data_IF_880056968789
#
_entry.id   IF_880056968789
#
_cell.length_a   1.000
_cell.length_b   1.000
_cell.length_c   1.000
_cell.angle_alpha   90.00
_cell.angle_beta   90.00
_cell.angle_gamma   90.00
#
_symmetry.space_group_name_H-M   'P 1'
#
loop_
_entity.id
_entity.type
_entity.pdbx_description
1 polymer ?
#
# COMPACT_ATOMS: atom_id res chain seq x y z
N UNK A 1 -6.21 -2.84 -22.60
CA UNK A 1 -5.00 -3.09 -22.93
C UNK A 1 -4.87 -4.58 -22.90
N UNK A 2 -4.79 -4.70 -20.86
CA UNK A 2 -4.85 -6.55 -20.90
C UNK A 2 -6.40 -6.77 -20.84
N UNK A 3 -7.38 -6.51 -20.79
CA UNK A 3 -8.70 -7.09 -21.15
C UNK A 3 -8.62 -6.91 -22.63
N UNK A 4 -8.39 -6.35 -23.53
CA UNK A 4 -8.22 -6.39 -24.81
C UNK A 4 -7.89 -7.83 -25.52
N UNK A 5 -6.47 -7.83 -25.01
CA UNK A 5 -5.38 -9.44 -24.99
C UNK A 5 -6.33 -10.12 -24.98
N UNK A 6 -6.95 -10.59 -23.94
CA UNK A 6 -8.07 -11.16 -23.26
C UNK A 6 -9.23 -11.57 -24.00
N UNK A 7 -9.38 -10.42 -24.15
CA UNK A 7 -10.55 -10.76 -25.23
C UNK A 7 -10.11 -11.43 -26.92
N UNK A 8 -9.55 -10.27 -27.60
CA UNK A 8 -8.74 -11.11 -28.70
C UNK A 8 -7.91 -12.59 -28.51
N UNK A 9 -7.75 -13.39 -27.41
CA UNK A 9 -7.37 -14.63 -27.21
C UNK A 9 -8.44 -15.38 -27.53
N UNK A 10 -9.03 -15.54 -27.65
CA UNK A 10 -10.26 -16.22 -28.35
C UNK A 10 -11.05 -17.55 -27.16
N UNK A 11 -10.79 -16.74 -26.19
CA UNK A 11 -11.63 -17.41 -24.85
C UNK A 11 -13.04 -17.38 -25.25
N UNK A 12 -14.08 -18.55 -25.08
CA UNK A 12 -15.14 -18.83 -25.12
C UNK A 12 -16.02 -17.24 -24.19
N UNK A 13 -17.46 -16.94 -24.85
CA UNK A 13 -18.00 -15.79 -24.18
C UNK A 13 -18.40 -16.49 -23.01
N UNK A 14 -17.95 -15.12 -22.19
CA UNK A 14 -18.64 -15.29 -21.18
C UNK A 14 -17.16 -15.85 -19.67
N UNK A 15 -16.22 -16.22 -20.16
CA UNK A 15 -15.45 -16.84 -19.60
C UNK A 15 -14.86 -16.13 -19.14
N UNK A 16 -14.38 -14.60 -19.42
CA UNK A 16 -13.88 -13.60 -18.95
C UNK A 16 -14.81 -12.26 -18.84
N UNK A 17 -15.50 -11.23 -18.06
CA UNK A 17 -16.43 -10.25 -18.08
C UNK A 17 -15.37 -9.03 -17.83
N UNK A 18 -15.07 -7.91 -18.17
CA UNK A 18 -14.77 -6.61 -18.03
C UNK A 18 -15.63 -5.84 -17.38
N UNK A 19 -16.10 -5.22 -15.89
CA UNK A 19 -17.08 -4.44 -15.56
C UNK A 19 -16.46 -3.44 -14.59
N UNK A 20 -16.91 -2.28 -15.01
CA UNK A 20 -16.02 -1.16 -14.78
C UNK A 20 -17.64 -0.21 -13.62
N UNK A 21 -17.20 -0.26 -12.70
CA UNK A 21 -18.13 0.54 -11.51
C UNK A 21 -17.68 0.74 -10.09
N UNK A 22 -18.39 1.71 -9.79
CA UNK A 22 -18.30 2.03 -8.47
C UNK A 22 -18.28 1.41 -7.53
N UNK A 23 -18.80 1.31 -5.95
CA UNK A 23 -19.31 0.68 -4.53
C UNK A 23 -20.44 -0.39 -4.89
N UNK A 24 -21.46 0.09 -5.82
CA UNK A 24 -22.77 -0.15 -6.08
C UNK A 24 -22.82 -1.94 -6.80
N UNK A 25 -21.76 -1.50 -8.04
CA UNK A 25 -21.69 -2.55 -9.12
C UNK A 25 -20.95 -3.61 -8.13
N UNK A 26 -20.08 -3.20 -7.29
CA UNK A 26 -18.89 -4.46 -6.37
C UNK A 26 -20.23 -4.91 -5.52
N UNK A 27 -20.77 -4.28 -5.07
CA UNK A 27 -22.21 -5.01 -4.20
C UNK A 27 -22.98 -5.81 -5.05
N UNK A 28 -23.49 -5.69 -6.34
CA UNK A 28 -24.24 -6.20 -6.98
C UNK A 28 -23.38 -7.68 -7.55
N UNK A 29 -21.80 -7.42 -7.90
CA UNK A 29 -20.78 -8.87 -7.71
C UNK A 29 -21.13 -9.75 -6.77
N UNK A 30 -20.93 -9.28 -5.28
CA UNK A 30 -20.77 -10.04 -4.30
C UNK A 30 -22.56 -10.71 -4.22
N UNK A 31 -23.21 -9.91 -4.12
CA UNK A 31 -24.79 -10.51 -4.10
C UNK A 31 -25.50 -11.44 -5.38
N UNK A 32 -24.95 -11.40 -6.40
CA UNK A 32 -24.88 -12.63 -8.06
C UNK A 32 -24.36 -14.19 -7.01
N UNK A 33 -25.47 -14.71 -7.87
CA UNK A 33 -24.67 -16.32 -7.36
C UNK A 33 -23.18 -16.78 -8.09
N UNK A 34 -22.28 -16.68 -7.49
CA UNK A 34 -21.12 -16.66 -7.41
C UNK A 34 -19.93 -17.64 -6.35
N UNK A 35 -19.48 -18.40 -6.64
CA UNK A 35 -18.71 -19.10 -5.85
C UNK A 35 -17.74 -18.80 -5.02
N UNK A 36 -16.39 -17.67 -5.30
CA UNK A 36 -15.64 -17.27 -5.12
C UNK A 36 -15.41 -15.51 -5.37
N UNK A 37 -15.16 -14.65 -4.33
CA UNK A 37 -14.65 -13.22 -4.63
C UNK A 37 -13.14 -13.63 -4.26
N UNK A 38 -12.25 -12.61 -4.80
CA UNK A 38 -10.63 -12.43 -4.57
C UNK A 38 -11.14 -10.97 -4.45
N UNK A 39 -10.77 -10.58 -3.37
CA UNK A 39 -10.29 -9.01 -3.31
C UNK A 39 -9.01 -8.47 -2.71
N UNK A 40 -8.27 -7.05 -3.50
CA UNK A 40 -7.21 -6.66 -3.11
C UNK A 40 -7.90 -5.02 -2.70
N UNK A 41 -7.31 -4.64 -1.48
CA UNK A 41 -7.62 -2.97 -1.23
C UNK A 41 -7.76 -2.94 -0.01
N UNK A 42 -8.83 -1.96 0.65
CA UNK A 42 -9.16 -1.96 2.48
C UNK A 42 -9.01 -2.66 3.25
N UNK A 43 -8.70 -2.38 4.53
CA UNK A 43 -9.36 -3.31 5.28
C UNK A 43 -10.96 -3.41 5.73
N UNK A 44 -11.31 -1.78 5.64
CA UNK A 44 -12.80 -1.82 5.57
C UNK A 44 -13.51 -1.77 4.75
N UNK A 45 -13.62 -2.02 3.66
CA UNK A 45 -13.97 -3.07 2.36
C UNK A 45 -14.06 -4.37 2.74
N UNK A 46 -12.93 -4.93 2.50
CA UNK A 46 -12.12 -6.18 2.71
C UNK A 46 -13.44 -6.90 3.45
N UNK A 47 -13.29 -6.43 5.41
CA UNK A 47 -14.40 -6.89 6.05
C UNK A 47 -15.68 -7.00 5.77
N UNK A 48 -16.20 -5.57 5.22
CA UNK A 48 -17.37 -5.77 4.53
C UNK A 48 -17.91 -6.96 3.40
N UNK A 49 -16.83 -6.72 2.35
CA UNK A 49 -17.05 -8.37 1.66
C UNK A 49 -17.26 -9.85 2.27
N UNK A 50 -15.65 -9.67 3.15
CA UNK A 50 -16.06 -11.16 3.92
C UNK A 50 -17.40 -11.66 4.70
N UNK A 51 -17.76 -10.57 5.56
CA UNK A 51 -18.70 -10.81 6.05
C UNK A 51 -20.22 -11.12 5.39
N UNK A 52 -20.72 -10.33 4.01
CA UNK A 52 -21.46 -10.43 3.45
C UNK A 52 -20.69 -12.31 2.66
N UNK A 53 -20.18 -12.76 1.75
CA UNK A 53 -19.62 -13.41 1.54
C UNK A 53 -20.02 -15.29 2.31
N UNK A 54 -19.79 -15.02 3.84
CA UNK A 54 -19.75 -15.81 5.00
C UNK A 54 -21.38 -15.73 5.14
N UNK A 55 -21.89 -14.84 5.03
CA UNK A 55 -23.62 -15.29 5.37
C UNK A 55 -24.12 -15.98 4.40
N UNK A 56 -23.49 -16.47 2.52
CA UNK A 56 -23.80 -17.07 1.95
C UNK A 56 -22.98 -17.99 1.85
N UNK A 57 -22.07 -18.64 2.44
CA UNK A 57 -21.10 -19.69 2.08
C UNK A 57 -20.44 -19.40 1.05
N UNK A 58 -19.99 -18.31 0.67
CA UNK A 58 -19.29 -18.32 -0.85
C UNK A 58 -17.49 -18.01 -0.14
N UNK A 59 -16.66 -18.55 -0.78
CA UNK A 59 -15.25 -18.23 -0.42
C UNK A 59 -14.45 -16.86 -0.49
N UNK A 60 -14.36 -16.48 -0.03
CA UNK A 60 -13.59 -15.09 -0.35
C UNK A 60 -12.17 -14.80 0.29
N UNK A 61 -11.15 -14.55 -0.90
CA UNK A 61 -9.82 -14.49 -0.34
C UNK A 61 -9.34 -12.78 -0.33
N UNK A 62 -9.19 -11.88 1.00
CA UNK A 62 -9.11 -10.52 1.09
C UNK A 62 -7.35 -10.51 0.98
N UNK A 63 -6.71 -9.46 0.49
CA UNK A 63 -5.63 -9.52 0.33
C UNK A 63 -5.84 -7.96 1.22
N UNK A 64 -5.62 -7.54 2.30
CA UNK A 64 -5.98 -6.11 2.65
C UNK A 64 -4.41 -5.27 3.34
N UNK A 65 -4.54 -4.04 3.36
CA UNK A 65 -4.27 -3.36 4.01
C UNK A 65 -2.87 -3.60 4.79
N UNK A 66 -1.53 -3.66 5.34
CA UNK A 66 -0.53 -3.97 5.87
C UNK A 66 0.15 -2.91 6.71
N UNK A 67 0.49 -2.91 7.98
CA UNK A 67 1.38 -2.24 8.45
C UNK A 67 2.92 -3.04 8.77
N UNK A 68 3.34 -3.29 8.09
CA UNK A 68 4.59 -4.15 7.74
C UNK A 68 6.00 -3.29 8.80
N UNK A 69 6.47 -4.39 9.51
CA UNK A 69 7.82 -3.68 10.65
C UNK A 69 9.32 -3.91 9.77
N UNK A 70 10.21 -2.29 9.86
CA UNK A 70 11.43 -3.15 9.58
C UNK A 70 12.18 -3.18 10.93
N UNK A 71 12.72 -4.10 10.97
CA UNK A 71 13.70 -4.33 12.04
C UNK A 71 15.04 -4.31 12.12
N UNK A 72 16.33 -3.16 12.17
CA UNK A 72 17.39 -3.43 12.12
C UNK A 72 18.16 -3.59 13.70
N UNK A 73 19.42 -4.45 13.77
CA UNK A 73 19.99 -4.86 14.68
C UNK A 73 20.98 -4.45 14.61
N UNK A 74 21.97 -4.09 15.48
CA UNK A 74 23.20 -3.61 15.76
C UNK A 74 24.43 -4.11 15.05
N UNK A 75 23.87 -5.68 14.64
CA UNK A 75 24.89 -6.33 13.81
C UNK A 75 24.61 -6.33 12.41
N UNK A 76 23.56 -5.29 12.18
CA UNK A 76 23.17 -5.24 10.51
C UNK A 76 24.12 -4.45 9.57
N UNK A 77 24.03 -4.96 8.43
CA UNK A 77 24.99 -4.13 7.31
C UNK A 77 24.27 -2.98 6.97
N UNK A 78 24.58 -1.94 7.53
CA UNK A 78 23.43 -0.65 7.89
C UNK A 78 24.05 -0.08 6.12
N UNK A 79 25.17 0.13 5.27
CA UNK A 79 24.80 0.26 4.15
C UNK A 79 23.54 -0.23 3.05
N UNK A 80 23.75 -1.71 3.13
CA UNK A 80 22.74 -2.34 2.24
C UNK A 80 21.06 -2.19 2.95
N UNK A 81 21.31 -2.51 4.17
CA UNK A 81 19.80 -2.04 5.05
C UNK A 81 19.48 -0.37 4.84
N UNK A 82 20.27 -0.08 4.73
CA UNK A 82 19.47 1.38 4.48
C UNK A 82 19.25 1.84 3.00
N UNK A 83 19.76 1.32 2.04
CA UNK A 83 19.45 1.29 0.53
C UNK A 83 17.98 0.44 0.49
N UNK A 84 17.93 -1.14 1.02
CA UNK A 84 16.50 -1.96 1.40
C UNK A 84 15.63 -0.83 1.74
N UNK A 85 15.63 -0.66 2.90
CA UNK A 85 14.67 0.16 3.55
C UNK A 85 13.98 1.52 2.82
N UNK A 86 14.99 2.20 2.38
CA UNK A 86 14.48 3.29 1.76
C UNK A 86 13.56 2.93 0.41
N UNK A 87 13.52 1.70 -0.67
CA UNK A 87 12.95 0.93 -1.19
C UNK A 87 11.95 0.53 -0.62
N UNK A 88 12.21 -0.20 0.27
CA UNK A 88 10.65 -0.70 0.97
C UNK A 88 9.65 0.11 1.69
N UNK A 89 10.10 1.15 2.10
CA UNK A 89 9.22 2.56 2.79
C UNK A 89 8.58 3.22 1.59
N UNK A 90 9.76 3.82 0.62
CA UNK A 90 8.95 5.08 -0.49
C UNK A 90 8.69 4.97 -1.99
N UNK A 91 9.29 2.98 -2.31
CA UNK A 91 8.45 2.97 -3.44
C UNK A 91 7.11 3.22 -3.65
N UNK A 92 6.69 3.50 -5.05
CA UNK A 92 5.32 3.86 -5.36
C UNK A 92 5.07 5.38 -4.44
N UNK A 93 5.75 6.02 -3.98
CA UNK A 93 5.20 7.33 -2.60
C UNK A 93 4.36 6.72 -1.67
N UNK A 94 4.98 4.70 -1.58
CA UNK A 94 4.53 4.27 -0.03
C UNK A 94 2.87 3.78 -0.57
N UNK A 95 2.76 4.02 -1.64
CA UNK A 95 1.12 3.07 -1.47
C UNK A 95 1.38 1.88 -1.88
N UNK A 96 1.96 1.13 -0.93
CA UNK A 96 2.24 -0.47 -1.19
C UNK A 96 2.12 -1.09 0.01
N UNK A 97 1.20 -2.38 -0.22
CA UNK A 97 0.36 -2.96 1.22
C UNK A 97 1.57 -3.35 1.75
N UNK A 98 2.64 -3.93 1.22
CA UNK A 98 3.59 -4.34 2.44
C UNK A 98 4.95 -3.27 2.75
N UNK A 99 4.50 -1.75 2.16
CA UNK A 99 5.46 -0.78 2.42
C UNK A 99 5.89 -0.74 4.09
N UNK A 100 7.49 -0.38 4.47
CA UNK A 100 7.68 -0.50 5.73
C UNK A 100 6.95 0.72 6.26
N UNK A 101 5.97 0.36 7.35
CA UNK A 101 5.13 1.14 8.08
C UNK A 101 5.33 1.58 9.41
N UNK A 102 6.16 1.02 10.10
CA UNK A 102 7.24 0.78 11.21
C UNK A 102 8.00 0.27 10.90
N UNK A 103 9.43 1.27 11.72
CA UNK A 103 10.86 0.89 11.84
C UNK A 103 11.44 0.96 13.09
N UNK A 104 11.89 -0.50 13.53
CA UNK A 104 12.33 -0.19 14.60
C UNK A 104 13.81 -0.23 14.55
N UNK A 105 14.44 0.24 15.33
CA UNK A 105 16.16 0.73 15.49
C UNK A 105 16.65 0.30 16.58
N UNK A 106 17.55 -0.36 16.96
CA UNK A 106 18.48 -0.70 18.04
C UNK A 106 19.21 0.45 18.69
N UNK A 107 19.13 0.54 20.34
CA UNK A 107 19.59 2.00 20.13
C UNK A 107 20.88 2.25 19.74
N UNK A 108 21.80 1.57 19.76
CA UNK A 108 23.10 1.61 19.34
C UNK A 108 23.73 2.46 17.70
N UNK A 109 22.92 2.09 17.39
CA UNK A 109 22.53 2.34 15.51
C UNK A 109 21.60 3.16 15.11
N UNK A 110 20.71 3.68 16.41
CA UNK A 110 19.41 4.39 16.09
C UNK A 110 19.61 5.70 15.07
N UNK A 111 21.01 6.48 15.59
CA UNK A 111 20.90 8.26 15.62
C UNK A 111 21.76 8.53 14.15
N UNK A 112 22.95 6.70 13.80
CA UNK A 112 23.14 6.44 12.46
C UNK A 112 22.43 6.05 11.28
N UNK A 113 21.38 5.59 11.40
CA UNK A 113 19.97 5.14 10.84
C UNK A 113 19.38 6.48 10.50
N UNK A 114 18.79 6.96 11.13
CA UNK A 114 18.17 8.37 11.34
C UNK A 114 18.72 9.37 10.60
N UNK A 115 19.77 9.48 11.00
CA UNK A 115 20.65 10.32 10.13
C UNK A 115 20.99 10.31 8.31
N UNK A 116 21.33 9.25 7.99
CA UNK A 116 20.93 8.40 6.93
C UNK A 116 20.03 8.27 6.33
N UNK A 117 19.09 8.17 6.77
CA UNK A 117 17.71 8.29 6.27
C UNK A 117 17.24 10.01 5.94
N UNK A 118 17.52 10.75 6.72
CA UNK A 118 17.06 12.62 6.63
C UNK A 118 18.07 12.34 5.25
N UNK A 119 19.07 12.55 5.30
CA UNK A 119 20.34 13.11 4.42
C UNK A 119 19.60 12.20 2.73
N UNK A 120 19.18 11.25 2.83
CA UNK A 120 18.78 10.81 1.79
C UNK A 120 17.68 11.40 1.35
N UNK A 121 16.48 11.60 2.00
CA UNK A 121 15.80 11.75 1.83
C UNK A 121 15.12 13.82 1.33
N UNK A 122 16.08 14.42 1.94
CA UNK A 122 16.77 15.65 1.19
C UNK A 122 17.17 16.04 0.22
N UNK A 123 17.49 14.53 -1.14
CA UNK A 123 18.34 14.61 -1.77
C UNK A 123 17.16 14.33 -2.92
N UNK A 124 15.88 14.02 -2.43
CA UNK A 124 15.08 13.16 -3.19
C UNK A 124 14.35 14.45 -4.41
N UNK A 125 14.31 13.94 -5.82
CA UNK A 125 13.39 14.95 -6.73
C UNK A 125 12.06 14.56 -6.91
N UNK A 126 11.13 15.24 -6.57
CA UNK A 126 9.30 14.87 -6.59
C UNK A 126 9.13 15.78 -7.78
N UNK A 127 8.48 15.27 -8.62
CA UNK A 127 8.11 15.85 -10.16
C UNK A 127 7.18 14.95 -10.79
N UNK A 128 7.08 15.31 -12.03
CA UNK A 128 6.04 14.77 -13.17
C UNK A 128 6.75 12.77 -12.99
N UNK A 129 6.30 12.27 -13.25
CA UNK A 129 6.39 10.40 -13.57
C UNK A 129 7.22 10.30 -14.70
N UNK A 130 6.78 11.16 -16.01
CA UNK A 130 7.47 11.15 -17.16
C UNK A 130 8.91 11.29 -17.04
N UNK A 131 9.46 11.76 -16.52
CA UNK A 131 10.43 13.06 -16.10
C UNK A 131 11.75 11.54 -15.29
N UNK A 132 12.57 12.03 -14.98
CA UNK A 132 13.42 11.37 -14.20
C UNK A 132 13.55 11.95 -12.78
N UNK A 133 12.51 11.33 -12.08
CA UNK A 133 12.53 11.51 -10.41
C UNK A 133 12.10 10.60 -9.54
N UNK A 134 12.79 10.44 -8.16
CA UNK A 134 12.08 9.84 -6.67
C UNK A 134 11.17 9.52 -6.63
N UNK A 135 10.17 10.28 -6.85
CA UNK A 135 8.95 10.40 -6.60
C UNK A 135 7.89 11.35 -7.59
N UNK A 136 6.74 10.66 -7.75
CA UNK A 136 5.79 11.11 -8.31
C UNK A 136 4.47 11.44 -7.67
N UNK A 137 3.44 11.42 -8.09
CA UNK A 137 2.09 12.43 -7.44
C UNK A 137 1.67 10.49 -5.94
N UNK A 138 0.13 11.11 -5.20
CA UNK A 138 -0.09 10.06 -4.74
C UNK A 138 -1.51 10.08 -5.43
N UNK A 139 -2.14 8.55 -5.78
CA UNK A 139 -3.16 8.48 -6.85
C UNK A 139 -3.91 9.52 -6.60
N UNK A 140 -4.85 9.85 -5.11
CA UNK A 140 -5.50 10.63 -4.87
C UNK A 140 -5.77 12.48 -4.04
N UNK A 141 -6.19 13.11 -4.10
CA UNK A 141 -5.94 14.17 -3.67
C UNK A 141 -6.38 13.64 -1.47
N UNK A 142 -7.62 13.29 -1.41
CA UNK A 142 -7.78 12.78 -0.18
C UNK A 142 -6.38 11.97 0.83
N UNK A 143 -5.61 10.89 -0.33
CA UNK A 143 -4.79 10.97 0.47
C UNK A 143 -3.48 11.61 0.67
N UNK A 144 -3.07 12.58 0.56
CA UNK A 144 -2.40 14.35 0.89
C UNK A 144 -2.98 14.54 1.70
N UNK A 145 -4.30 14.86 2.27
CA UNK A 145 -4.47 15.20 3.62
C UNK A 145 -4.87 14.19 4.51
N UNK A 146 -4.65 12.77 4.26
CA UNK A 146 -4.67 11.64 5.10
C UNK A 146 -3.21 11.53 6.17
N UNK A 147 -2.32 12.02 4.78
CA UNK A 147 -0.92 11.77 5.36
C UNK A 147 -1.17 13.35 6.33
N UNK A 148 -1.21 14.30 5.66
CA UNK A 148 -1.10 15.44 6.63
C UNK A 148 -1.46 15.25 8.12
N UNK A 149 -2.52 14.91 8.10
CA UNK A 149 -3.23 14.56 9.60
C UNK A 149 -2.49 13.63 10.00
N UNK A 150 -1.79 12.54 9.95
CA UNK A 150 -1.20 11.41 10.63
C UNK A 150 0.28 12.73 10.94
N UNK A 151 0.59 13.31 9.81
CA UNK A 151 2.05 13.89 10.59
C UNK A 151 1.71 14.93 11.54
N UNK A 152 0.83 15.62 11.35
CA UNK A 152 0.28 16.44 12.59
C UNK A 152 0.33 15.94 14.35
N UNK A 153 -0.97 14.73 14.03
CA UNK A 153 -0.58 14.20 15.29
C UNK A 153 0.34 13.86 15.91
N UNK A 154 1.43 12.98 14.73
CA UNK A 154 2.20 12.33 15.46
C UNK A 154 3.42 13.22 15.70
N UNK A 155 3.64 14.44 15.20
CA UNK A 155 4.08 15.91 15.43
C UNK A 155 3.70 16.15 17.31
N UNK A 156 2.22 16.15 17.20
CA UNK A 156 2.29 16.36 18.66
C UNK A 156 2.49 15.30 19.45
N UNK A 157 2.46 14.53 19.28
CA UNK A 157 2.82 13.27 20.53
C UNK A 157 4.26 13.33 20.85
N UNK A 158 5.20 13.86 19.94
CA UNK A 158 7.19 13.84 20.16
C UNK A 158 6.87 14.92 21.11
N UNK A 159 5.99 16.33 21.42
CA UNK A 159 6.72 17.22 22.26
C UNK A 159 6.25 17.24 23.38
N UNK A 160 5.88 15.66 24.05
CA UNK A 160 5.68 14.92 25.39
C UNK A 160 6.78 14.36 25.68
N UNK A 161 7.51 13.98 25.04
CA UNK A 161 8.93 12.61 25.21
C UNK A 161 10.33 13.70 25.56
N UNK A 162 10.50 14.94 25.41
CA UNK A 162 11.44 15.79 25.84
C UNK A 162 11.26 16.28 27.24
#
# INVERSE_FOLDING_TARGET
MCADLLMESGFPDGVFNLIIGSKDVGRMLIDAPIDLVWFTGSTKAGLEIYKKCGEKFVKAICEMGGSSAGIVFVDADLEVTMENLYWARFLNCGQVCSAVKRLFIEKPVYDQVLQKFVDRLKQVKIGNPLEEVDFGPLVFPKQVTKLEEVVAEKRSLVRFSQ
#
